data_IF_400075751464
#
_entry.id   IF_400075751464
#
_cell.length_a   1.000
_cell.length_b   1.000
_cell.length_c   1.000
_cell.angle_alpha   90.00
_cell.angle_beta   90.00
_cell.angle_gamma   90.00
#
_symmetry.space_group_name_H-M   'P 1'
#
loop_
_entity.id
_entity.type
_entity.pdbx_description
1 polymer ?
#
# COMPACT_ATOMS: atom_id res chain seq x y z
N UNK A 1 35.85 25.42 45.59
CA UNK A 1 34.46 25.00 44.93
C UNK A 1 33.86 25.34 44.27
N UNK A 2 34.48 25.09 42.61
CA UNK A 2 34.25 23.68 42.14
C UNK A 2 32.79 23.12 41.68
N UNK A 3 32.28 22.90 40.45
CA UNK A 3 31.68 22.10 39.32
C UNK A 3 31.23 22.92 38.12
N UNK A 4 31.71 23.11 37.39
CA UNK A 4 31.58 21.95 36.10
C UNK A 4 30.36 22.12 35.36
N UNK A 5 30.73 22.38 33.50
CA UNK A 5 30.15 22.14 32.82
C UNK A 5 28.45 21.09 32.82
N UNK A 6 27.30 21.00 32.01
CA UNK A 6 27.29 20.34 30.88
C UNK A 6 26.15 20.68 30.39
N UNK A 7 26.29 21.48 29.06
CA UNK A 7 25.03 21.65 27.87
C UNK A 7 24.49 20.43 27.41
N UNK A 8 23.31 20.67 27.29
CA UNK A 8 22.37 19.00 26.25
C UNK A 8 21.62 20.21 25.77
N UNK A 9 22.32 20.04 23.82
CA UNK A 9 21.81 20.21 23.12
C UNK A 9 20.44 19.14 22.78
N UNK A 10 19.50 19.26 22.07
CA UNK A 10 18.53 18.28 21.41
C UNK A 10 16.56 19.01 22.15
N UNK A 11 16.24 19.99 21.60
CA UNK A 11 15.05 19.95 21.27
C UNK A 11 14.31 19.04 20.50
N UNK A 12 14.09 17.94 20.62
CA UNK A 12 13.24 17.29 19.99
C UNK A 12 11.80 17.54 20.15
N UNK A 13 11.11 18.42 19.82
CA UNK A 13 9.39 17.80 20.31
C UNK A 13 9.17 16.25 19.81
N UNK A 14 9.09 15.69 21.11
CA UNK A 14 7.82 14.86 21.78
C UNK A 14 6.27 15.03 20.77
N UNK A 15 6.28 14.31 19.67
CA UNK A 15 5.06 15.08 18.66
C UNK A 15 4.36 13.81 18.51
N UNK A 16 3.63 13.43 18.77
CA UNK A 16 2.70 12.12 18.12
C UNK A 16 3.01 11.04 17.68
N UNK A 17 2.85 9.96 17.93
CA UNK A 17 2.26 8.29 17.85
C UNK A 17 0.66 9.48 17.12
N UNK A 18 0.88 9.44 15.96
CA UNK A 18 -0.84 9.06 15.14
C UNK A 18 -1.37 7.86 15.13
N UNK A 19 -1.88 7.58 15.88
CA UNK A 19 -2.49 5.93 15.98
C UNK A 19 -3.04 5.87 14.56
N UNK A 20 -2.08 4.81 13.75
CA UNK A 20 -2.03 4.11 12.72
C UNK A 20 -3.59 3.77 13.03
N UNK A 21 -4.41 3.30 12.07
CA UNK A 21 -5.93 3.25 12.59
C UNK A 21 -5.98 1.99 12.35
N UNK A 22 -6.07 1.09 14.09
CA UNK A 22 -5.82 0.06 14.34
C UNK A 22 -6.67 -1.05 13.59
N UNK A 23 -7.57 -0.99 13.25
CA UNK A 23 -8.27 -1.84 12.49
C UNK A 23 -7.89 -1.83 10.73
N UNK A 24 -7.24 -1.21 10.22
CA UNK A 24 -7.08 -1.68 8.52
C UNK A 24 -5.70 -2.65 8.53
N UNK A 25 -4.98 -1.98 9.41
CA UNK A 25 -3.81 -2.71 9.41
C UNK A 25 -3.89 -4.57 9.85
N UNK A 26 -5.04 -4.71 10.97
CA UNK A 26 -5.48 -5.78 11.41
C UNK A 26 -6.03 -6.66 10.09
N UNK A 27 -6.88 -5.78 9.14
CA UNK A 27 -7.37 -6.95 8.23
C UNK A 27 -6.62 -7.50 7.28
N UNK A 28 -5.46 -6.66 6.56
CA UNK A 28 -4.45 -7.06 5.95
C UNK A 28 -3.50 -8.16 6.67
N UNK A 29 -2.87 -7.65 7.86
CA UNK A 29 -2.19 -8.30 8.63
C UNK A 29 -2.84 -9.84 8.49
N UNK A 30 -4.04 -9.86 9.13
CA UNK A 30 -4.89 -11.63 9.54
C UNK A 30 -4.40 -12.17 8.09
N UNK A 31 -5.08 -12.03 6.40
CA UNK A 31 -5.12 -12.27 6.00
C UNK A 31 -3.81 -12.26 5.22
N UNK A 32 -2.74 -11.69 5.19
CA UNK A 32 -1.01 -11.72 5.43
C UNK A 32 -0.62 -13.49 5.97
N UNK A 33 -1.35 -13.05 7.40
CA UNK A 33 -0.81 -14.13 8.60
C UNK A 33 -1.87 -15.54 8.07
N UNK A 34 -2.97 -15.40 7.67
CA UNK A 34 -3.69 -16.96 7.28
C UNK A 34 -2.52 -17.49 6.69
N UNK A 35 -2.15 -16.51 5.21
CA UNK A 35 -1.42 -17.07 3.90
C UNK A 35 0.27 -17.70 4.49
N UNK A 36 0.73 -16.57 5.40
CA UNK A 36 2.46 -17.17 5.74
C UNK A 36 2.15 -18.39 6.59
N UNK A 37 0.96 -18.60 7.49
CA UNK A 37 1.00 -19.29 8.42
C UNK A 37 0.40 -21.02 7.68
N UNK A 38 -0.21 -20.49 6.38
CA UNK A 38 -0.34 -21.63 5.37
C UNK A 38 1.13 -22.24 4.50
N UNK A 39 1.64 -20.81 4.60
CA UNK A 39 2.94 -21.26 4.12
C UNK A 39 4.02 -21.77 4.34
N UNK A 40 3.83 -21.48 5.62
CA UNK A 40 4.87 -22.14 6.87
C UNK A 40 4.15 -23.39 7.61
N UNK A 41 3.24 -23.69 7.37
CA UNK A 41 2.61 -25.40 7.56
C UNK A 41 2.95 -26.66 6.23
N UNK A 42 2.79 -25.78 5.16
CA UNK A 42 3.26 -26.46 3.93
C UNK A 42 4.88 -26.77 3.97
N UNK A 43 5.72 -25.66 4.30
CA UNK A 43 7.20 -26.38 4.22
C UNK A 43 7.35 -27.01 5.58
N UNK A 44 6.40 -26.99 7.17
CA UNK A 44 6.70 -27.75 8.07
C UNK A 44 6.10 -29.57 7.32
N UNK A 45 4.98 -30.22 6.66
CA UNK A 45 4.80 -30.85 6.17
C UNK A 45 5.53 -31.32 5.07
N UNK A 46 6.55 -30.48 4.32
CA UNK A 46 7.49 -31.16 3.49
C UNK A 46 9.00 -31.76 3.89
N UNK A 47 9.10 -31.16 5.24
CA UNK A 47 10.46 -31.50 5.70
C UNK A 47 9.59 -33.26 6.80
N UNK A 48 8.68 -32.69 7.20
CA UNK A 48 8.07 -34.37 7.92
C UNK A 48 8.19 -35.47 6.95
N UNK A 49 7.65 -35.30 5.87
CA UNK A 49 7.31 -36.23 4.71
C UNK A 49 8.57 -36.78 3.79
N UNK A 50 9.86 -36.32 4.18
CA UNK A 50 10.86 -36.95 4.23
C UNK A 50 10.94 -38.31 5.06
N UNK A 51 10.72 -38.24 6.27
CA UNK A 51 10.32 -39.22 6.91
C UNK A 51 9.62 -40.39 7.12
N UNK A 52 8.56 -39.87 6.79
CA UNK A 52 7.29 -40.93 7.08
C UNK A 52 6.81 -41.97 5.36
N UNK A 53 7.00 -42.50 4.65
CA UNK A 53 5.97 -43.12 3.90
C UNK A 53 5.02 -43.88 4.67
N UNK A 54 4.09 -43.54 4.76
CA UNK A 54 2.85 -44.72 5.11
C UNK A 54 1.98 -43.78 4.89
N UNK A 55 1.05 -43.95 3.71
CA UNK A 55 -0.55 -43.51 3.57
C UNK A 55 -1.27 -42.54 4.01
N UNK A 56 -1.20 -41.33 4.08
CA UNK A 56 -2.37 -40.46 4.21
C UNK A 56 -3.08 -39.29 3.21
N UNK A 57 -4.49 -39.35 2.55
CA UNK A 57 -4.87 -39.08 1.76
C UNK A 57 -4.17 -37.72 1.92
N UNK A 58 -3.12 -37.17 0.60
CA UNK A 58 -2.69 -36.30 0.03
C UNK A 58 -4.15 -35.46 -0.83
N UNK A 59 -4.70 -34.06 -0.11
CA UNK A 59 -5.26 -33.18 -0.32
C UNK A 59 -4.00 -32.56 -1.49
N UNK A 60 -3.87 -33.05 -2.32
CA UNK A 60 -3.57 -31.81 -2.90
C UNK A 60 -4.03 -30.45 -3.18
N UNK A 61 -3.90 -29.27 -2.59
CA UNK A 61 -4.25 -28.02 -3.16
C UNK A 61 -4.06 -27.83 -4.45
N UNK A 62 -4.23 -27.92 -5.33
CA UNK A 62 -4.61 -27.52 -6.59
C UNK A 62 -4.75 -25.95 -6.72
N UNK A 63 -4.17 -25.53 -7.53
CA UNK A 63 -4.13 -23.75 -7.63
C UNK A 63 -5.39 -23.51 -7.67
N UNK A 64 -6.44 -23.76 -7.80
CA UNK A 64 -8.03 -23.84 -7.29
C UNK A 64 -8.11 -23.57 -6.19
N UNK A 65 -7.49 -24.06 -5.17
CA UNK A 65 -7.62 -23.48 -3.62
C UNK A 65 -7.46 -21.88 -3.44
N UNK A 66 -6.07 -21.76 -3.96
CA UNK A 66 -5.51 -20.54 -3.81
C UNK A 66 -6.60 -19.64 -4.83
N UNK A 67 -6.97 -19.51 -5.95
CA UNK A 67 -8.04 -19.56 -6.69
C UNK A 67 -9.13 -18.73 -5.81
N UNK A 68 -9.85 -19.65 -5.14
CA UNK A 68 -11.14 -19.16 -3.94
C UNK A 68 -10.59 -18.22 -2.80
N UNK A 69 -9.60 -18.37 -2.68
CA UNK A 69 -9.10 -17.29 -1.51
C UNK A 69 -8.66 -16.17 -1.70
N UNK A 70 -7.86 -15.99 -3.39
CA UNK A 70 -7.06 -14.50 -3.54
C UNK A 70 -7.45 -14.60 -4.92
N UNK A 71 -8.10 -12.87 -5.46
CA UNK A 71 -8.19 -12.39 -6.76
C UNK A 71 -7.18 -12.75 -7.26
N UNK A 72 -6.72 -13.24 -8.81
CA UNK A 72 -5.59 -12.68 -9.40
C UNK A 72 -5.50 -11.32 -9.72
N UNK A 73 -4.17 -10.50 -9.77
CA UNK A 73 -3.63 -9.81 -9.92
C UNK A 73 -4.43 -8.56 -11.41
N UNK A 74 -4.87 -9.56 -11.93
CA UNK A 74 -5.64 -8.53 -13.38
C UNK A 74 -6.96 -8.63 -12.73
N UNK A 75 -7.34 -9.30 -12.05
CA UNK A 75 -8.95 -8.80 -11.57
C UNK A 75 -9.28 -7.96 -10.43
N UNK A 76 -8.30 -8.34 -9.53
CA UNK A 76 -8.21 -7.14 -8.58
C UNK A 76 -7.79 -5.80 -9.51
N UNK A 77 -7.18 -5.33 -10.00
CA UNK A 77 -6.92 -4.21 -11.17
C UNK A 77 -7.90 -3.71 -11.53
N UNK A 78 -9.02 -4.97 -12.01
CA UNK A 78 -10.30 -4.53 -12.70
C UNK A 78 -11.29 -4.11 -11.86
N UNK A 79 -11.20 -4.32 -11.24
CA UNK A 79 -12.17 -4.27 -9.64
C UNK A 79 -11.70 -2.71 -9.16
N UNK A 80 -10.42 -2.53 -8.75
CA UNK A 80 -10.35 -1.51 -8.10
C UNK A 80 -9.84 0.22 -9.59
N UNK A 81 -10.06 -0.47 -10.43
CA UNK A 81 -10.11 0.69 -12.17
C UNK A 81 -10.65 0.12 -13.15
N UNK A 82 -12.02 0.08 -12.34
CA UNK A 82 -13.20 -0.48 -13.49
C UNK A 82 -13.29 0.30 -14.99
N UNK A 83 -12.92 1.56 -15.02
CA UNK A 83 -12.77 2.81 -16.04
C UNK A 83 -11.08 2.51 -16.62
N UNK A 84 -10.08 1.57 -16.51
CA UNK A 84 -8.60 1.54 -16.55
C UNK A 84 -9.22 0.96 -18.41
N UNK A 85 -8.44 0.63 -19.30
CA UNK A 85 -8.19 0.26 -20.58
C UNK A 85 -7.56 -0.91 -20.23
N UNK A 86 -7.84 -2.34 -21.25
CA UNK A 86 -7.45 -3.97 -21.03
C UNK A 86 -5.72 -3.44 -21.38
N UNK A 87 -5.30 -2.38 -21.60
CA UNK A 87 -3.89 -2.19 -22.16
C UNK A 87 -3.03 -1.77 -21.06
N UNK A 88 -4.40 -0.30 -20.56
CA UNK A 88 -3.32 -0.12 -19.01
C UNK A 88 -3.25 -1.18 -18.09
N UNK A 89 -4.44 -2.05 -17.44
CA UNK A 89 -4.34 -2.91 -16.85
C UNK A 89 -3.14 -3.80 -17.44
N UNK A 90 -2.96 -4.30 -18.60
CA UNK A 90 -1.85 -4.86 -18.84
C UNK A 90 -0.50 -4.50 -18.59
N UNK A 91 -0.15 -2.90 -18.31
CA UNK A 91 0.52 -2.56 -18.00
C UNK A 91 0.87 -2.17 -16.59
N UNK A 92 -0.33 -2.12 -15.53
CA UNK A 92 -0.20 -2.67 -14.24
C UNK A 92 0.10 -3.88 -13.77
N UNK A 93 -0.06 -5.35 -14.33
CA UNK A 93 -0.53 -5.98 -14.45
C UNK A 93 1.57 -6.17 -14.58
N UNK A 94 2.25 -5.86 -15.21
CA UNK A 94 3.39 -5.88 -15.54
C UNK A 94 4.45 -5.50 -14.73
N UNK A 95 4.00 -4.04 -13.79
CA UNK A 95 4.61 -3.13 -13.04
C UNK A 95 4.27 -4.09 -11.72
N UNK A 96 3.25 -4.67 -11.56
CA UNK A 96 2.70 -5.15 -10.66
C UNK A 96 3.88 -6.74 -9.93
N UNK A 97 3.81 -7.19 -11.75
CA UNK A 97 4.48 -8.63 -11.26
C UNK A 97 6.26 -8.80 -10.86
N UNK A 98 6.74 -7.02 -11.24
CA UNK A 98 8.06 -7.00 -10.37
C UNK A 98 8.14 -6.09 -9.00
N UNK A 99 7.00 -6.23 -8.47
CA UNK A 99 6.88 -6.17 -6.70
C UNK A 99 6.75 -7.19 -5.76
N UNK A 100 8.14 -7.08 -4.94
CA UNK A 100 7.71 -8.60 -4.12
C UNK A 100 6.56 -8.70 -3.22
N UNK A 101 6.39 -9.96 -2.86
CA UNK A 101 5.46 -10.27 -2.31
C UNK A 101 5.24 -9.83 -0.59
N UNK A 102 4.09 -8.90 -0.86
CA UNK A 102 3.64 -8.55 0.54
C UNK A 102 4.12 -6.89 0.64
N UNK A 103 5.13 -6.34 -0.25
CA UNK A 103 5.02 -5.03 -0.56
C UNK A 103 3.86 -4.58 -0.93
N UNK A 104 3.19 -3.39 -0.24
CA UNK A 104 2.52 -2.74 -0.49
C UNK A 104 2.54 -1.53 -1.91
N UNK A 105 1.39 -1.52 -2.46
CA UNK A 105 1.06 -1.02 -3.69
C UNK A 105 -0.11 -0.20 -3.18
N UNK A 106 0.25 0.98 -3.28
CA UNK A 106 -0.74 2.17 -3.41
C UNK A 106 -1.67 2.50 -4.83
N UNK A 107 -2.38 2.81 -5.13
CA UNK A 107 -3.44 2.87 -6.01
C UNK A 107 -4.42 4.16 -5.84
N UNK A 108 -3.94 5.10 -6.34
CA UNK A 108 -5.03 6.20 -6.52
C UNK A 108 -5.80 6.20 -7.60
N UNK A 109 -7.22 6.30 -7.17
CA UNK A 109 -8.36 6.57 -8.22
C UNK A 109 -8.83 8.14 -8.09
N UNK A 110 -8.37 9.03 -9.66
CA UNK A 110 -8.18 10.40 -9.23
C UNK A 110 -9.64 10.54 -9.10
N UNK A 111 -9.45 11.66 -8.01
CA UNK A 111 -11.13 12.97 -8.32
C UNK A 111 -11.00 14.10 -9.23
N UNK A 112 -12.31 13.64 -10.20
CA UNK A 112 -12.21 14.54 -11.19
C UNK A 112 -12.72 15.80 -10.61
N UNK A 113 -13.57 16.10 -9.55
CA UNK A 113 -14.35 17.50 -8.52
C UNK A 113 -13.23 18.12 -8.24
N UNK A 114 -11.95 17.00 -7.46
CA UNK A 114 -10.90 18.24 -7.05
C UNK A 114 -10.46 18.35 -7.88
N UNK A 115 -9.90 17.83 -9.07
CA UNK A 115 -8.93 18.57 -10.15
C UNK A 115 -9.73 19.67 -10.97
N UNK A 116 -10.91 19.48 -11.06
CA UNK A 116 -11.65 20.85 -11.28
C UNK A 116 -11.97 21.80 -10.39
N UNK A 117 -11.84 21.69 -8.93
CA UNK A 117 -11.34 22.46 -7.57
C UNK A 117 -9.89 23.27 -7.88
N UNK A 118 -9.11 22.90 -8.30
CA UNK A 118 -7.25 22.66 -8.11
C UNK A 118 -6.86 22.78 -9.30
N UNK A 119 -6.96 22.37 -10.72
CA UNK A 119 -6.29 22.02 -12.00
C UNK A 119 -5.66 20.81 -11.41
N UNK A 120 -5.35 20.20 -13.13
CA UNK A 120 -4.58 19.21 -13.27
C UNK A 120 -3.34 19.11 -13.23
N UNK A 121 -2.75 20.23 -13.38
CA UNK A 121 -0.92 20.51 -12.66
C UNK A 121 -0.98 20.55 -11.31
N UNK A 122 -1.62 20.62 -10.70
CA UNK A 122 -1.62 21.08 -9.42
C UNK A 122 -1.83 19.56 -9.04
N UNK A 123 -2.97 18.40 -9.52
CA UNK A 123 -2.81 17.03 -9.14
C UNK A 123 -1.45 16.26 -9.83
N UNK A 124 -0.81 16.62 -11.12
CA UNK A 124 0.41 16.28 -11.44
C UNK A 124 1.48 16.35 -10.11
N UNK A 125 1.55 17.73 -9.74
CA UNK A 125 2.65 18.45 -8.64
C UNK A 125 2.40 16.63 -7.43
N UNK A 126 0.98 16.77 -6.95
CA UNK A 126 0.59 15.85 -6.02
C UNK A 126 1.18 14.53 -5.89
N UNK A 127 0.88 14.11 -7.20
CA UNK A 127 1.16 12.68 -7.82
C UNK A 127 2.88 12.51 -8.14
N UNK A 128 2.97 13.25 -8.47
CA UNK A 128 4.84 12.98 -8.76
C UNK A 128 5.79 13.21 -7.32
N UNK A 129 4.86 14.43 -6.29
CA UNK A 129 5.60 13.92 -4.70
C UNK A 129 5.23 12.48 -4.05
N UNK A 130 4.44 11.53 -4.89
CA UNK A 130 4.45 10.42 -4.20
C UNK A 130 4.89 9.50 -5.25
N UNK A 131 5.11 9.91 -6.45
CA UNK A 131 6.32 9.17 -7.12
C UNK A 131 7.75 9.48 -6.39
N UNK A 132 8.30 10.53 -5.45
CA UNK A 132 9.19 11.11 -5.27
C UNK A 132 10.39 11.07 -4.36
N UNK A 133 9.11 11.53 -3.46
CA UNK A 133 9.13 11.52 -1.27
C UNK A 133 10.63 11.02 -1.05
N UNK A 134 11.32 11.08 -0.56
CA UNK A 134 12.70 10.55 0.22
C UNK A 134 13.27 9.65 -0.93
N UNK A 135 12.97 9.76 -2.17
CA UNK A 135 14.06 9.04 -2.72
C UNK A 135 15.36 9.85 -3.60
N UNK A 136 15.94 8.89 -3.94
CA UNK A 136 17.43 9.66 -4.64
C UNK A 136 17.08 10.04 -6.18
N UNK A 137 17.52 10.87 -6.51
CA UNK A 137 17.29 11.64 -8.02
C UNK A 137 17.24 10.59 -8.78
N UNK A 138 16.31 10.52 -9.48
CA UNK A 138 15.70 9.78 -10.81
C UNK A 138 15.24 8.14 -10.87
N UNK A 139 15.20 8.47 -9.01
CA UNK A 139 14.31 7.38 -8.93
C UNK A 139 12.80 7.36 -8.73
N UNK A 140 11.76 6.37 -9.06
CA UNK A 140 10.31 6.91 -8.86
C UNK A 140 9.49 5.18 -8.66
N UNK A 141 8.71 5.92 -7.72
CA UNK A 141 7.57 4.59 -7.31
C UNK A 141 6.51 3.91 -8.29
N UNK A 142 6.31 4.64 -9.17
CA UNK A 142 5.06 4.99 -10.15
C UNK A 142 5.34 4.33 -11.39
N UNK A 143 6.40 4.05 -11.92
CA UNK A 143 7.09 3.86 -13.34
C UNK A 143 6.20 5.03 -14.50
N UNK A 144 5.78 6.18 -13.80
CA UNK A 144 5.57 7.30 -14.72
C UNK A 144 3.97 7.14 -15.07
N UNK A 145 3.19 5.89 -14.19
CA UNK A 145 1.95 6.14 -13.92
C UNK A 145 1.30 7.02 -13.45
N UNK A 146 1.63 7.54 -12.18
CA UNK A 146 0.87 8.58 -12.08
C UNK A 146 -0.42 8.16 -10.68
N UNK A 147 -0.51 6.64 -10.74
CA UNK A 147 -1.99 6.15 -10.07
C UNK A 147 -1.34 5.18 -9.64
N UNK A 148 -0.42 4.35 -9.57
CA UNK A 148 -0.05 2.90 -8.76
C UNK A 148 1.59 3.60 -8.78
N UNK A 149 2.08 3.14 -6.87
CA UNK A 149 3.16 3.79 -6.76
C UNK A 149 3.23 2.38 -5.32
N UNK A 150 4.47 1.87 -5.72
CA UNK A 150 5.19 0.71 -4.92
C UNK A 150 6.04 1.26 -4.12
N UNK A 151 5.82 0.53 -2.54
CA UNK A 151 6.55 1.05 -1.48
C UNK A 151 7.09 -0.78 -0.86
N UNK A 152 8.40 -0.09 -0.22
CA UNK A 152 8.53 -1.33 0.78
C UNK A 152 8.22 -1.75 1.49
N UNK A 153 7.30 -1.23 2.45
CA UNK A 153 6.61 -1.22 3.44
C UNK A 153 5.44 -0.62 3.73
N UNK A 154 4.35 -0.60 4.87
CA UNK A 154 3.50 -0.03 5.30
C UNK A 154 4.19 1.47 6.01
N UNK A 155 5.08 1.23 6.72
CA UNK A 155 5.74 2.23 7.10
C UNK A 155 6.43 3.45 6.19
N UNK A 156 6.69 3.15 5.20
CA UNK A 156 7.39 3.94 4.21
C UNK A 156 6.00 4.28 3.03
N UNK A 157 5.26 3.86 3.27
CA UNK A 157 3.75 4.51 2.48
C UNK A 157 3.35 5.16 3.73
N UNK A 158 3.01 5.15 4.59
CA UNK A 158 2.08 6.53 5.60
C UNK A 158 3.27 7.39 5.77
N UNK A 159 4.47 6.82 5.67
CA UNK A 159 5.34 8.28 6.10
C UNK A 159 5.63 9.09 5.17
N UNK A 160 5.34 8.52 3.66
CA UNK A 160 4.80 9.27 2.49
C UNK A 160 3.63 10.24 2.50
N UNK A 161 2.87 9.41 2.92
CA UNK A 161 1.33 10.22 3.08
C UNK A 161 1.27 11.32 3.72
N UNK A 162 2.00 11.40 4.65
CA UNK A 162 2.74 12.43 6.09
C UNK A 162 3.21 13.65 5.59
N UNK A 163 3.77 13.34 4.57
CA UNK A 163 4.99 14.41 4.28
C UNK A 163 4.15 14.87 3.30
N UNK A 164 3.02 14.02 2.35
CA UNK A 164 2.45 14.67 1.45
C UNK A 164 1.39 15.79 1.85
N UNK A 165 0.75 15.68 3.00
CA UNK A 165 -0.14 16.21 4.02
C UNK A 165 0.48 17.15 4.35
N UNK A 166 1.56 17.32 5.06
CA UNK A 166 2.30 18.93 5.26
C UNK A 166 2.23 19.49 4.39
N UNK A 167 2.80 18.76 2.81
CA UNK A 167 3.20 19.89 2.04
C UNK A 167 1.73 20.13 1.25
N UNK A 168 1.03 19.14 0.76
CA UNK A 168 -0.32 20.01 0.34
C UNK A 168 -1.92 19.57 1.08
N UNK A 169 -2.17 20.17 1.94
CA UNK A 169 -2.91 19.73 2.95
C UNK A 169 -4.43 19.85 2.23
N UNK A 170 -4.04 20.63 0.82
CA UNK A 170 -5.87 20.49 0.05
C UNK A 170 -6.08 19.62 -0.91
N UNK A 171 -5.03 18.31 -0.73
CA UNK A 171 -5.31 17.19 -1.66
C UNK A 171 -5.67 16.18 -0.54
N UNK A 172 -6.07 16.55 0.93
CA UNK A 172 -7.12 15.63 2.28
C UNK A 172 -7.89 16.65 1.79
N UNK A 173 -9.23 15.43 2.08
CA UNK A 173 -10.51 16.15 2.99
C UNK A 173 -9.91 16.38 4.43
N UNK A 174 -10.86 17.73 4.74
CA UNK A 174 -10.89 18.31 5.98
C UNK A 174 -11.89 18.50 6.01
N UNK A 175 -12.75 17.75 7.59
CA UNK A 175 -14.17 18.39 8.11
C UNK A 175 -14.14 19.45 8.43
N UNK A 176 -13.42 20.09 8.79
CA UNK A 176 -13.54 21.06 9.68
C UNK A 176 -13.50 22.45 8.69
N UNK A 177 -12.41 22.50 7.47
CA UNK A 177 -12.80 23.65 6.59
C UNK A 177 -14.00 24.05 6.23
N UNK A 178 -13.68 25.67 6.07
CA UNK A 178 -14.95 26.20 5.84
C UNK A 178 -15.25 26.12 4.75
N UNK A 179 -14.52 25.84 3.57
CA UNK A 179 -15.43 25.26 2.18
C UNK A 179 -14.72 23.43 2.60
N UNK A 180 -16.05 22.99 1.74
CA UNK A 180 -16.13 21.28 1.33
C UNK A 180 -15.02 21.26 0.62
N UNK A 181 -14.04 20.86 0.74
CA UNK A 181 -12.69 20.28 -0.11
C UNK A 181 -13.44 19.14 -0.52
N UNK A 182 -13.06 18.59 -1.62
CA UNK A 182 -12.73 17.34 -2.14
C UNK A 182 -11.47 16.59 -1.87
N UNK A 183 -11.48 15.20 -1.78
CA UNK A 183 -9.49 14.56 -1.13
C UNK A 183 -9.75 14.33 -2.92
N UNK A 184 -8.13 14.37 -3.31
CA UNK A 184 -7.54 14.10 -4.75
C UNK A 184 -8.09 12.51 -5.14
N UNK A 185 -8.50 11.90 -4.53
CA UNK A 185 -8.62 10.93 -4.75
C UNK A 185 -8.99 9.88 -4.03
N UNK A 186 -9.92 8.26 -4.29
CA UNK A 186 -9.68 7.43 -3.63
C UNK A 186 -8.25 6.50 -3.44
N UNK A 187 -7.77 6.07 -2.01
CA UNK A 187 -6.78 5.47 -2.42
C UNK A 187 -7.32 3.88 -2.06
N UNK A 188 -6.49 2.69 -2.96
CA UNK A 188 -6.19 1.39 -2.87
C UNK A 188 -5.09 0.87 -2.20
N UNK A 189 -4.95 -0.06 -1.43
CA UNK A 189 -3.50 -0.85 -0.93
C UNK A 189 -3.71 -2.50 -1.44
N UNK A 190 -2.99 -2.58 -2.83
CA UNK A 190 -2.54 -3.56 -3.08
C UNK A 190 -1.43 -4.20 -2.35
N UNK A 191 -1.82 -5.76 -2.14
CA UNK A 191 -0.34 -6.44 -1.79
C UNK A 191 -0.88 -7.63 -2.53
N UNK A 192 0.89 -8.51 -2.88
CA UNK A 192 0.69 -9.45 -4.08
C UNK A 192 1.65 -10.66 -2.76
N UNK A 193 0.19 -11.28 -2.38
CA UNK A 193 0.38 -12.67 -1.59
C UNK A 193 0.95 -13.95 -2.74
N UNK A 194 0.91 -14.31 -3.63
CA UNK A 194 1.53 -14.84 -4.02
C UNK A 194 2.08 -14.35 -5.31
N UNK A 195 2.68 -15.12 -6.32
CA UNK A 195 2.75 -14.79 -8.18
C UNK A 195 1.23 -15.21 -8.83
N UNK A 196 0.78 -14.17 -9.22
CA UNK A 196 -0.37 -13.52 -9.94
C UNK A 196 -1.64 -13.58 -9.35
N UNK A 197 -1.16 -13.39 -7.84
CA UNK A 197 -2.38 -13.64 -6.58
C UNK A 197 -2.06 -12.05 -5.66
N UNK A 198 -3.32 -11.28 -5.47
CA UNK A 198 -2.81 -10.08 -4.75
C UNK A 198 -4.39 -10.29 -3.93
N UNK A 199 -4.22 -9.62 -2.67
CA UNK A 199 -5.25 -8.99 -1.83
C UNK A 199 -5.19 -7.36 -1.80
N UNK A 200 -6.19 -6.66 -1.87
CA UNK A 200 -6.70 -5.47 -1.88
C UNK A 200 -7.39 -5.20 -0.72
N UNK A 201 -7.45 -3.95 -0.32
CA UNK A 201 -8.72 -3.11 0.70
C UNK A 201 -8.40 -1.43 -0.28
N UNK A 202 -9.83 -0.81 0.58
CA UNK A 202 -9.91 0.78 0.19
C UNK A 202 -9.28 0.89 1.73
N UNK A 203 -8.75 2.29 1.63
CA UNK A 203 -8.65 2.97 2.58
C UNK A 203 -9.02 4.38 2.75
N UNK A 204 -10.37 4.45 3.02
CA UNK A 204 -11.31 5.77 2.95
C UNK A 204 -10.76 6.30 3.67
N UNK A 205 -9.78 6.18 4.94
CA UNK A 205 -9.32 7.22 5.73
C UNK A 205 -7.72 7.75 4.72
N UNK A 206 -7.56 7.23 3.88
CA UNK A 206 -6.24 7.44 3.47
C UNK A 206 -6.38 9.43 3.28
N UNK A 207 -6.98 9.66 2.44
CA UNK A 207 -7.23 10.91 2.08
C UNK A 207 -7.83 12.52 2.80
N UNK A 208 -8.16 11.43 4.75
CA UNK A 208 -8.72 12.24 5.31
C UNK A 208 -7.85 12.58 6.17
N UNK A 209 -8.29 14.12 7.30
CA UNK A 209 -7.18 14.84 8.27
C UNK A 209 -7.56 14.60 9.38
#
# INVERSE_FOLDING_TARGET
MGRWYTQCAGNLPCGLLEAVPFVFVAFIIANIFGAIWLLLRENARNVENIGNNKGNKQIPMNDNNINEIFLSTREALKTILPQASNKDIEKYEEQLSKVNNFDPVLIIIANQNWINQNTYVNYQAVMYSFATNNLQNNRRRDEDSLSIFHFPNLTELYTVRGNIRMQYPNAFFDRNAQSQQEPIGTAWILTNVAVHKSDYAEDDSFFVI
#
